data_IF_112803722800
#
_entry.id   IF_112803722800
#
_cell.length_a   1.000
_cell.length_b   1.000
_cell.length_c   1.000
_cell.angle_alpha   90.00
_cell.angle_beta   90.00
_cell.angle_gamma   90.00
#
_symmetry.space_group_name_H-M   'P 1'
#
loop_
_entity.id
_entity.type
_entity.pdbx_description
1 polymer ?
#
# COMPACT_ATOMS: atom_id res chain seq x y z
N UNK A 1 -9.99 -19.57 -1.35
CA UNK A 1 -9.26 -18.86 -1.83
C UNK A 1 -8.93 -18.09 -0.44
N UNK A 2 -7.01 -18.44 -0.14
CA UNK A 2 -6.16 -17.58 0.29
C UNK A 2 -6.87 -16.00 1.25
N UNK A 3 -6.69 -16.26 2.36
CA UNK A 3 -7.28 -14.77 2.60
C UNK A 3 -5.93 -14.05 3.43
N UNK A 4 -5.44 -12.74 3.15
CA UNK A 4 -4.27 -12.42 3.48
C UNK A 4 -4.82 -10.59 3.58
N UNK A 5 -3.78 -10.44 5.18
CA UNK A 5 -3.94 -9.44 5.53
C UNK A 5 -2.90 -8.25 5.42
N UNK A 6 -2.93 -7.49 4.55
CA UNK A 6 -1.51 -6.32 4.24
C UNK A 6 -2.19 -5.21 5.09
N UNK A 7 -0.79 -4.86 5.90
CA UNK A 7 -0.80 -3.77 6.71
C UNK A 7 0.38 -2.55 6.34
N UNK A 8 -0.28 -1.41 5.76
CA UNK A 8 0.95 -0.56 5.47
C UNK A 8 1.15 1.08 6.48
N UNK A 9 1.93 1.34 6.78
CA UNK A 9 2.68 2.65 7.36
C UNK A 9 3.24 3.57 7.23
N UNK A 10 3.05 4.94 6.93
CA UNK A 10 4.53 5.51 6.44
C UNK A 10 4.90 6.98 7.26
N UNK A 11 6.00 7.29 7.57
CA UNK A 11 5.93 8.14 8.04
C UNK A 11 5.77 9.72 7.24
N UNK A 12 6.21 9.79 5.91
CA UNK A 12 5.91 10.87 5.30
C UNK A 12 4.51 11.16 5.36
N UNK A 13 3.94 12.17 5.87
CA UNK A 13 3.08 12.93 6.07
C UNK A 13 2.47 14.15 4.75
N UNK A 14 4.14 14.68 4.37
CA UNK A 14 3.87 15.64 3.76
C UNK A 14 3.66 15.72 1.98
N UNK A 15 2.45 16.54 1.53
CA UNK A 15 1.87 16.03 0.20
C UNK A 15 3.16 16.73 -0.76
N UNK A 16 4.39 17.69 -0.07
CA UNK A 16 5.49 18.14 -0.65
C UNK A 16 6.29 17.48 -1.27
N UNK A 17 6.33 16.34 -0.17
CA UNK A 17 7.38 15.42 -0.02
C UNK A 17 8.63 15.57 0.97
N UNK A 18 8.94 14.38 1.47
CA UNK A 18 10.00 14.36 2.17
C UNK A 18 10.58 12.81 2.49
N UNK A 19 11.20 12.91 3.62
CA UNK A 19 12.31 11.81 3.66
C UNK A 19 11.13 10.78 4.68
N UNK A 20 11.78 9.67 4.85
CA UNK A 20 10.65 8.98 6.10
C UNK A 20 11.04 7.28 5.50
N UNK A 21 10.30 6.40 6.28
CA UNK A 21 10.08 5.02 6.07
C UNK A 21 9.40 4.54 5.91
N UNK A 22 8.56 3.50 5.32
CA UNK A 22 7.26 2.90 5.39
C UNK A 22 7.67 1.72 5.99
N UNK A 23 6.47 0.47 6.00
CA UNK A 23 6.50 -0.49 6.40
C UNK A 23 5.43 -1.39 5.93
N UNK A 24 5.23 -2.40 5.58
CA UNK A 24 4.01 -3.28 5.43
C UNK A 24 4.39 -4.87 6.50
N UNK A 25 3.36 -5.29 6.57
CA UNK A 25 3.29 -6.33 7.43
C UNK A 25 1.98 -7.11 6.65
N UNK A 26 2.57 -8.61 5.93
CA UNK A 26 1.69 -9.57 5.53
C UNK A 26 1.28 -10.29 6.53
N UNK A 27 0.32 -10.74 6.43
CA UNK A 27 -0.49 -11.77 7.94
C UNK A 27 -1.43 -12.62 6.94
N UNK A 28 -1.20 -13.88 7.53
CA UNK A 28 -2.17 -14.76 6.90
C UNK A 28 -1.91 -15.77 7.91
N UNK A 29 -3.21 -16.70 7.70
CA UNK A 29 -3.35 -18.05 9.08
C UNK A 29 -2.91 -19.35 7.78
N UNK A 30 -2.08 -20.15 8.45
CA UNK A 30 -1.57 -21.54 7.73
C UNK A 30 -2.05 -22.78 9.04
N UNK A 31 -1.22 -23.48 8.34
CA UNK A 31 -1.96 -24.88 9.22
C UNK A 31 -1.38 -24.96 10.44
N UNK A 32 0.03 -24.31 10.52
CA UNK A 32 0.50 -24.15 11.26
C UNK A 32 0.73 -23.22 12.19
N UNK A 33 -0.61 -22.27 12.20
CA UNK A 33 -1.34 -21.30 12.88
C UNK A 33 -1.05 -19.78 12.33
N UNK A 34 -0.75 -18.73 12.87
CA UNK A 34 -1.05 -17.38 12.21
C UNK A 34 0.65 -17.39 12.05
N UNK A 35 1.05 -16.68 10.18
CA UNK A 35 2.11 -16.16 9.74
C UNK A 35 2.09 -14.46 9.17
N UNK A 36 3.40 -13.85 10.12
CA UNK A 36 3.87 -12.71 9.23
C UNK A 36 5.10 -12.52 8.74
N UNK A 37 4.71 -11.95 7.54
CA UNK A 37 6.03 -11.79 6.84
C UNK A 37 5.87 -9.54 6.97
N UNK A 38 7.32 -8.90 7.38
CA UNK A 38 7.31 -7.44 7.18
C UNK A 38 9.05 -7.15 6.71
N UNK A 39 8.47 -5.88 6.16
CA UNK A 39 9.78 -5.13 5.71
C UNK A 39 9.24 -3.57 5.95
N UNK A 40 10.75 -3.20 6.37
CA UNK A 40 10.62 -1.35 6.59
C UNK A 40 12.06 -0.96 5.69
N UNK A 41 11.25 0.03 4.77
CA UNK A 41 12.40 0.57 3.03
C UNK A 41 12.36 1.94 3.96
N UNK A 42 13.75 2.66 3.80
CA UNK A 42 13.36 4.24 3.89
C UNK A 42 13.41 4.80 2.40
N UNK A 43 12.96 5.74 2.26
CA UNK A 43 12.61 6.64 1.72
C UNK A 43 13.25 8.32 1.40
N UNK A 44 12.81 8.49 0.09
CA UNK A 44 13.54 9.45 0.16
C UNK A 44 12.96 10.82 -0.72
N UNK A 45 12.80 11.70 -0.47
CA UNK A 45 11.64 12.57 -1.59
C UNK A 45 10.33 12.29 -2.13
N UNK A 46 9.97 11.28 -1.29
CA UNK A 46 8.31 11.28 -1.93
C UNK A 46 7.17 11.86 -1.15
N UNK A 47 6.24 11.95 -1.70
CA UNK A 47 4.91 12.57 -1.46
C UNK A 47 4.15 11.37 -0.01
N UNK A 48 3.50 11.91 0.75
CA UNK A 48 2.83 11.14 1.75
C UNK A 48 1.91 9.85 0.63
N UNK A 49 1.19 10.34 -0.44
CA UNK A 49 0.45 9.42 -1.36
C UNK A 49 1.71 8.33 -1.65
N UNK A 50 2.77 8.89 -2.27
CA UNK A 50 3.72 8.00 -2.84
C UNK A 50 4.30 6.89 -1.96
N UNK A 51 4.86 7.42 -0.96
CA UNK A 51 5.40 6.42 0.00
C UNK A 51 3.98 5.33 0.20
N UNK A 52 2.45 5.44 0.38
CA UNK A 52 1.76 4.78 0.78
C UNK A 52 1.66 3.23 -0.62
N UNK A 53 1.48 4.05 -1.79
CA UNK A 53 1.61 3.42 -3.12
C UNK A 53 2.94 2.62 -2.84
N UNK A 54 4.49 3.28 -2.80
CA UNK A 54 5.28 2.13 -2.88
C UNK A 54 4.99 0.90 -1.61
N UNK A 55 4.62 1.41 -0.59
CA UNK A 55 4.49 0.11 0.49
C UNK A 55 3.39 -0.83 -0.22
N UNK A 56 2.46 -0.33 -0.56
CA UNK A 56 1.29 -2.04 -1.30
C UNK A 56 2.31 -2.22 -2.14
N UNK A 57 2.60 -1.80 -3.27
CA UNK A 57 3.20 -2.24 -4.65
C UNK A 57 4.57 -3.29 -4.04
N UNK A 58 4.89 -2.68 -3.03
CA UNK A 58 6.11 -3.88 -2.47
C UNK A 58 5.29 -5.15 -1.66
N UNK A 59 4.39 -4.40 -0.81
CA UNK A 59 3.34 -5.51 -0.19
C UNK A 59 3.16 -6.90 -1.25
N UNK A 60 2.52 -6.11 -2.07
CA UNK A 60 2.13 -7.11 -3.14
C UNK A 60 2.72 -7.93 -4.14
N UNK A 61 4.05 -7.46 -4.44
CA UNK A 61 4.92 -8.36 -5.03
C UNK A 61 5.19 -9.47 -4.47
N UNK A 62 4.96 -9.54 -2.94
CA UNK A 62 5.05 -10.73 -2.06
C UNK A 62 4.04 -12.04 -2.10
N UNK A 63 3.08 -11.57 -2.82
CA UNK A 63 2.19 -12.56 -2.95
C UNK A 63 2.14 -12.99 -4.18
N UNK A 64 2.12 -14.57 -4.80
CA UNK A 64 2.18 -14.96 -5.79
C UNK A 64 1.05 -15.86 -6.14
N UNK A 65 -0.33 -16.40 -5.06
CA UNK A 65 -1.36 -16.97 -5.44
C UNK A 65 -2.26 -15.79 -5.18
N UNK A 66 -3.71 -15.95 -6.38
CA UNK A 66 -4.79 -15.48 -6.39
C UNK A 66 -5.27 -15.27 -4.95
N UNK A 67 -5.55 -14.55 -4.42
CA UNK A 67 -5.90 -14.27 -2.94
C UNK A 67 -7.07 -13.31 -2.90
N UNK A 68 -7.78 -13.34 -1.37
CA UNK A 68 -8.54 -12.34 -1.12
C UNK A 68 -7.62 -11.30 -0.07
N UNK A 69 -7.62 -9.96 -0.42
CA UNK A 69 -6.54 -8.86 0.37
C UNK A 69 -7.76 -8.14 1.55
N UNK A 70 -7.56 -7.97 1.88
CA UNK A 70 -7.98 -6.57 3.39
C UNK A 70 -6.72 -6.25 3.33
N UNK A 71 -6.73 -5.05 3.16
CA UNK A 71 -6.03 -3.75 3.49
C UNK A 71 -6.10 -2.63 4.21
N UNK A 72 -5.41 -2.36 5.20
CA UNK A 72 -5.14 -1.47 6.16
C UNK A 72 -4.50 -0.85 6.22
N UNK A 73 -4.84 0.50 5.81
CA UNK A 73 -4.30 2.02 5.60
C UNK A 73 -4.56 2.94 6.41
N UNK A 74 -4.21 4.15 6.70
CA UNK A 74 -4.27 5.74 6.75
C UNK A 74 -4.75 6.25 5.53
N UNK A 75 -4.67 6.25 4.58
CA UNK A 75 -4.59 6.82 3.02
C UNK A 75 -6.09 6.31 2.85
N UNK A 76 -6.97 7.44 2.70
CA UNK A 76 -7.96 7.17 2.17
C UNK A 76 -8.07 7.91 0.71
N UNK A 77 -6.83 8.13 0.24
CA UNK A 77 -6.31 8.72 -1.36
C UNK A 77 -6.03 7.23 -1.96
N UNK A 78 -5.55 6.48 -1.62
CA UNK A 78 -5.03 5.17 -1.98
C UNK A 78 -6.36 4.30 -2.03
N UNK A 79 -7.56 3.98 -0.91
CA UNK A 79 -8.24 3.09 -0.66
C UNK A 79 -9.26 3.51 -1.97
N UNK A 80 -9.68 4.86 -1.94
CA UNK A 80 -10.47 5.33 -2.80
C UNK A 80 -10.44 5.11 -4.20
N UNK A 81 -8.87 5.33 -4.39
CA UNK A 81 -8.67 5.38 -6.37
C UNK A 81 -8.16 3.81 -6.13
N UNK A 82 -7.64 3.09 -5.59
CA UNK A 82 -7.78 1.97 -5.98
C UNK A 82 -9.19 0.81 -5.95
N UNK A 83 -10.31 1.38 -5.78
CA UNK A 83 -11.43 0.84 -5.42
C UNK A 83 -12.50 1.24 -6.85
N UNK A 84 -12.00 2.63 -7.02
CA UNK A 84 -13.21 3.31 -7.74
C UNK A 84 -13.02 3.93 -9.49
N UNK A 85 -11.33 4.54 -9.28
CA UNK A 85 -10.24 5.21 -10.23
C UNK A 85 -9.67 4.40 -11.36
N UNK A 86 -9.02 3.32 -10.40
CA UNK A 86 -8.31 2.42 -11.04
C UNK A 86 -8.85 1.83 -12.39
N UNK A 87 -10.11 1.28 -12.45
CA UNK A 87 -10.84 0.40 -13.60
C UNK A 87 -10.51 1.71 -14.44
N UNK A 88 -10.87 2.86 -14.22
CA UNK A 88 -11.42 3.95 -15.41
C UNK A 88 -9.88 4.11 -15.83
N UNK A 89 -8.97 4.61 -14.91
CA UNK A 89 -7.64 4.80 -15.80
C UNK A 89 -7.00 3.61 -16.57
N UNK A 90 -7.07 2.71 -16.29
CA UNK A 90 -6.71 1.46 -17.25
C UNK A 90 -7.47 2.12 -18.50
N UNK A 91 -8.71 2.26 -19.06
CA UNK A 91 -9.37 2.22 -19.96
C UNK A 91 -9.00 3.74 -20.87
N UNK A 92 -8.58 4.91 -19.65
CA UNK A 92 -8.18 6.11 -20.36
C UNK A 92 -6.71 5.91 -21.08
N UNK A 93 -6.18 5.08 -20.68
CA UNK A 93 -4.73 5.47 -20.92
C UNK A 93 -3.95 5.79 -19.78
N UNK A 94 -4.59 5.80 -18.65
CA UNK A 94 -3.70 6.47 -17.45
C UNK A 94 -3.65 7.78 -17.47
N UNK A 95 -5.08 8.17 -18.12
CA UNK A 95 -5.23 9.84 -18.30
C UNK A 95 -6.27 10.14 -17.39
N UNK A 96 -6.43 11.35 -16.89
CA UNK A 96 -7.76 11.70 -15.87
C UNK A 96 -8.91 12.52 -17.26
N UNK A 97 -9.80 12.47 -16.70
CA UNK A 97 -11.10 13.09 -17.86
C UNK A 97 -10.30 14.34 -18.32
N UNK A 98 -9.95 15.11 -18.03
CA UNK A 98 -9.04 16.19 -18.45
C UNK A 98 -8.02 15.51 -19.24
N UNK A 99 -7.66 14.74 -19.51
CA UNK A 99 -6.63 14.42 -20.47
C UNK A 99 -5.08 14.36 -20.04
N UNK A 100 -5.05 14.88 -18.75
CA UNK A 100 -4.05 15.06 -18.20
C UNK A 100 -3.12 13.58 -17.87
N UNK A 101 -1.85 13.32 -17.68
CA UNK A 101 -1.33 12.32 -16.57
C UNK A 101 -1.82 12.21 -15.47
N UNK A 102 -2.42 10.95 -15.00
CA UNK A 102 -2.47 10.57 -13.77
C UNK A 102 -1.54 10.24 -12.94
N UNK A 103 -1.66 10.98 -11.26
CA UNK A 103 -0.54 11.55 -10.61
C UNK A 103 -0.37 10.15 -10.06
N UNK A 104 0.74 10.03 -9.42
CA UNK A 104 1.57 8.65 -9.30
C UNK A 104 1.54 7.70 -10.27
N UNK A 105 0.94 8.16 -11.20
CA UNK A 105 1.08 7.16 -13.14
C UNK A 105 1.43 5.62 -12.84
N UNK A 106 3.28 5.84 -12.54
CA UNK A 106 3.62 4.70 -12.73
C UNK A 106 3.54 3.36 -11.26
N UNK A 107 3.37 4.26 -10.33
CA UNK A 107 3.05 3.74 -9.12
C UNK A 107 1.77 2.80 -9.29
N UNK A 108 0.57 3.27 -9.71
CA UNK A 108 -1.12 3.01 -9.72
C UNK A 108 -0.77 1.79 -11.04
N UNK A 109 0.16 2.05 -12.17
CA UNK A 109 0.31 1.63 -12.99
C UNK A 109 0.73 -0.15 -12.28
N UNK A 110 1.69 -0.14 -11.80
CA UNK A 110 2.25 -1.03 -11.12
C UNK A 110 1.34 -1.97 -9.94
N UNK A 111 1.13 -1.07 -9.67
CA UNK A 111 -0.58 -1.38 -8.63
C UNK A 111 -1.45 -2.38 -9.50
N UNK A 112 -2.13 -2.07 -10.43
CA UNK A 112 -3.08 -2.04 -11.11
C UNK A 112 -2.83 -3.71 -11.70
N UNK A 113 -1.56 -3.46 -12.01
CA UNK A 113 -0.80 -5.13 -12.55
C UNK A 113 -0.86 -6.11 -11.31
N UNK A 114 -0.37 -5.67 -10.86
CA UNK A 114 0.06 -6.79 -8.88
C UNK A 114 -1.40 -7.35 -8.45
N UNK A 115 -2.47 -5.90 -8.62
CA UNK A 115 -3.70 -6.53 -8.15
C UNK A 115 -5.16 -7.45 -8.27
N UNK A 116 -4.48 -7.40 -9.71
CA UNK A 116 -5.61 -7.69 -10.93
C UNK A 116 -5.93 -9.26 -10.55
N UNK A 117 -5.32 -10.39 -10.32
CA UNK A 117 -5.33 -11.24 -10.01
C UNK A 117 -6.29 -11.48 -8.39
N UNK A 118 -6.24 -10.41 -7.73
CA UNK A 118 -6.82 -10.39 -6.39
C UNK A 118 -8.36 -10.23 -6.09
N UNK A 119 -8.51 -10.45 -5.66
CA UNK A 119 -9.94 -9.67 -5.00
C UNK A 119 -9.60 -8.49 -3.80
N UNK A 120 -10.19 -7.64 -3.24
CA UNK A 120 -9.59 -7.21 -2.31
C UNK A 120 -10.66 -5.85 -1.56
N UNK A 121 -10.59 -5.66 -0.50
CA UNK A 121 -10.83 -4.85 0.14
C UNK A 121 -9.91 -3.65 1.36
N UNK A 122 -10.19 -2.42 1.39
CA UNK A 122 -9.32 -1.41 2.02
C UNK A 122 -10.70 -1.11 3.69
N UNK A 123 -9.79 -1.62 4.68
CA UNK A 123 -9.96 -0.98 6.17
C UNK A 123 -9.16 0.30 6.04
N UNK A 124 -9.77 1.52 6.75
CA UNK A 124 -9.27 3.02 6.30
C UNK A 124 -9.35 3.43 7.88
N UNK A 125 -8.01 4.25 8.41
CA UNK A 125 -8.08 4.43 9.83
C UNK A 125 -8.64 3.31 10.97
N UNK A 126 -7.89 2.45 10.71
CA UNK A 126 -8.30 1.24 11.90
C UNK A 126 -7.15 1.42 12.86
N UNK A 127 -7.47 1.26 14.38
CA UNK A 127 -6.49 1.09 14.92
C UNK A 127 -6.50 -0.80 15.16
N UNK A 128 -5.57 -1.42 13.80
CA UNK A 128 -5.75 -2.98 14.37
C UNK A 128 -4.31 -3.20 15.28
N UNK A 129 -4.82 -4.49 15.03
CA UNK A 129 -3.49 -5.40 16.06
C UNK A 129 -2.22 -4.94 15.95
N UNK A 130 -2.03 -4.18 14.75
CA UNK A 130 0.01 -3.76 14.73
C UNK A 130 -0.14 -2.64 14.32
N UNK A 131 -0.55 -1.78 14.71
CA UNK A 131 -0.71 -0.58 14.26
C UNK A 131 0.84 0.16 15.07
N UNK A 132 0.87 0.27 16.34
CA UNK A 132 1.55 0.14 17.58
C UNK A 132 3.07 -0.38 16.83
N UNK A 133 2.81 -1.05 16.66
CA UNK A 133 4.53 -2.20 16.42
C UNK A 133 4.93 -1.53 14.57
N UNK A 134 4.09 -1.44 13.41
CA UNK A 134 4.38 -0.89 12.04
C UNK A 134 4.60 0.67 12.40
N UNK A 135 4.14 1.37 13.43
CA UNK A 135 4.02 2.84 13.82
C UNK A 135 5.63 2.99 13.70
N UNK A 136 6.19 2.09 15.30
CA UNK A 136 7.04 2.35 15.74
C UNK A 136 8.34 2.09 14.76
N UNK A 137 8.39 0.66 13.83
CA UNK A 137 9.23 -0.20 12.97
C UNK A 137 9.49 0.99 12.21
N UNK A 138 8.79 1.77 11.44
CA UNK A 138 8.59 3.05 10.66
C UNK A 138 9.43 3.95 10.93
N UNK A 139 9.23 4.76 12.45
CA UNK A 139 9.48 5.65 12.98
C UNK A 139 10.84 5.37 13.45
N UNK A 140 11.43 4.40 14.08
CA UNK A 140 13.03 3.91 13.80
C UNK A 140 13.67 3.99 12.71
N UNK A 141 13.50 3.36 11.80
CA UNK A 141 13.95 3.35 10.08
C UNK A 141 13.99 5.19 9.76
N UNK A 142 13.09 6.03 10.32
CA UNK A 142 13.24 7.18 9.68
C UNK A 142 14.10 7.79 10.03
N UNK A 143 14.45 7.72 11.43
CA UNK A 143 15.34 8.30 12.42
C UNK A 143 16.89 8.11 11.95
N UNK A 144 17.19 6.94 11.29
CA UNK A 144 18.38 6.47 10.84
C UNK A 144 18.76 7.47 9.84
N UNK A 145 18.08 7.88 8.80
CA UNK A 145 18.03 8.71 7.51
C UNK A 145 19.33 9.98 8.17
#
# INVERSE_FOLDING_TARGET
MKEIHIYLYSTVKSCRGGNGAYTYILETDTSKGNATISKTEIVENVTAHKSILLALAAALKRIRQESYLVIYTDSNYVAVNAKRSLAKWKKNGWKTARGEPVKNQEEWQEIGWLIKPHSFEFVVNSVHRYYQRIKEESEKAARCI
#
